data_IF_577866541250
#
_entry.id   IF_577866541250
#
_cell.length_a   1.000
_cell.length_b   1.000
_cell.length_c   1.000
_cell.angle_alpha   90.00
_cell.angle_beta   90.00
_cell.angle_gamma   90.00
#
_symmetry.space_group_name_H-M   'P 1'
#
loop_
_entity.id
_entity.type
_entity.pdbx_description
1 polymer ?
#
# COMPACT_ATOMS: atom_id res chain seq x y z
N UNK A 1 12.13 -15.95 -14.88
CA UNK A 1 12.39 -14.21 -14.32
C UNK A 1 13.12 -14.53 -13.05
N UNK A 2 14.22 -13.77 -13.08
CA UNK A 2 14.91 -13.88 -11.30
C UNK A 2 14.93 -12.76 -11.03
N UNK A 3 13.65 -12.42 -9.75
CA UNK A 3 13.19 -11.21 -8.80
C UNK A 3 14.61 -10.76 -8.27
N UNK A 4 15.26 -9.55 -8.36
CA UNK A 4 15.87 -8.74 -8.31
C UNK A 4 15.83 -7.85 -7.00
N UNK A 5 16.46 -8.05 -5.47
CA UNK A 5 16.52 -7.43 -4.55
C UNK A 5 16.60 -5.81 -4.50
N UNK A 6 17.18 -5.03 -5.70
CA UNK A 6 16.86 -3.86 -5.35
C UNK A 6 15.92 -3.01 -6.01
N UNK A 7 15.19 -3.48 -6.95
CA UNK A 7 14.00 -3.04 -7.36
C UNK A 7 13.19 -3.53 -6.24
N UNK A 8 13.08 -4.54 -6.04
CA UNK A 8 12.13 -4.70 -5.06
C UNK A 8 12.07 -4.04 -3.29
N UNK A 9 13.05 -4.10 -3.19
CA UNK A 9 13.24 -3.00 -2.14
C UNK A 9 12.52 -1.20 -2.24
N UNK A 10 13.18 -0.74 -3.52
CA UNK A 10 12.58 0.14 -4.09
C UNK A 10 10.98 0.48 -4.35
N UNK A 11 10.47 -0.71 -4.59
CA UNK A 11 9.01 -0.69 -4.96
C UNK A 11 8.80 -0.74 -3.30
N UNK A 12 8.81 -1.29 -2.03
CA UNK A 12 8.50 -1.66 -0.88
C UNK A 12 8.69 -0.14 -0.72
N UNK A 13 9.59 0.49 -0.54
CA UNK A 13 10.09 1.63 0.13
C UNK A 13 8.86 2.83 -0.12
N UNK A 14 8.99 2.84 -1.76
CA UNK A 14 7.64 3.53 -2.50
C UNK A 14 6.18 3.36 -1.77
N UNK A 15 5.96 2.02 -1.42
CA UNK A 15 4.36 1.73 -1.12
C UNK A 15 4.68 2.30 0.55
N UNK A 16 6.15 2.00 0.95
CA UNK A 16 5.57 2.33 2.55
C UNK A 16 5.59 3.93 2.60
N UNK A 17 5.88 5.08 1.75
CA UNK A 17 6.05 6.14 1.43
C UNK A 17 4.59 6.73 1.04
N UNK A 18 3.88 5.92 0.16
CA UNK A 18 2.54 6.51 -0.10
C UNK A 18 1.41 5.86 0.85
N UNK A 19 1.83 4.65 1.86
CA UNK A 19 1.25 4.48 3.23
C UNK A 19 1.23 5.65 4.01
N UNK A 20 2.56 6.42 3.84
CA UNK A 20 2.70 7.53 5.56
C UNK A 20 1.95 8.98 4.48
N UNK A 21 2.21 9.00 3.20
CA UNK A 21 1.07 9.80 2.38
C UNK A 21 0.34 10.14 2.73
N UNK A 22 -0.85 8.99 2.72
CA UNK A 22 -1.91 9.19 2.58
C UNK A 22 -2.23 8.42 4.10
N UNK A 23 -1.73 8.49 4.69
CA UNK A 23 -2.18 8.55 6.46
C UNK A 23 -2.88 9.77 7.13
N UNK A 24 -4.01 9.52 7.23
CA UNK A 24 -4.78 10.52 8.18
C UNK A 24 -4.88 10.77 9.39
N UNK A 25 -4.50 11.15 10.12
CA UNK A 25 -4.60 11.54 11.71
C UNK A 25 -5.61 12.37 12.22
N UNK A 26 -7.11 12.16 12.32
CA UNK A 26 -7.86 13.40 12.46
C UNK A 26 -8.66 12.93 13.87
N UNK A 27 -8.63 11.95 14.28
CA UNK A 27 -9.41 10.94 15.10
C UNK A 27 -9.42 11.66 16.88
N UNK A 28 -8.82 12.79 16.82
CA UNK A 28 -9.12 13.49 18.28
C UNK A 28 -9.72 14.55 17.65
N UNK A 29 -10.22 15.46 16.66
CA UNK A 29 -11.21 15.96 16.11
C UNK A 29 -12.30 15.65 15.32
N UNK A 30 -13.13 15.13 16.09
CA UNK A 30 -14.11 14.13 15.52
C UNK A 30 -14.21 13.50 13.88
N UNK A 31 -12.30 13.28 13.25
CA UNK A 31 -12.48 12.64 12.76
C UNK A 31 -12.34 11.09 12.50
N UNK A 32 -11.20 10.91 11.96
CA UNK A 32 -10.86 9.44 11.38
C UNK A 32 -9.35 9.49 10.66
N UNK A 33 -8.70 8.28 12.12
CA UNK A 33 -7.63 8.18 11.65
C UNK A 33 -7.13 6.67 10.72
N UNK A 34 -6.58 6.80 9.65
CA UNK A 34 -6.73 6.18 8.48
C UNK A 34 -5.29 5.95 8.22
N UNK A 35 -5.24 4.51 7.51
CA UNK A 35 -3.86 4.11 7.59
C UNK A 35 -3.89 2.52 6.33
N UNK A 36 -2.76 2.95 5.24
CA UNK A 36 -3.21 2.22 4.08
C UNK A 36 -2.67 2.73 3.03
N UNK A 37 -2.79 2.15 1.95
CA UNK A 37 -3.15 2.36 0.17
C UNK A 37 -3.01 1.15 -0.65
N UNK A 38 -3.25 1.03 -1.72
CA UNK A 38 -4.30 2.18 -1.98
C UNK A 38 -5.62 1.35 -1.27
N UNK A 39 -5.88 1.05 -0.33
CA UNK A 39 -7.08 0.74 0.58
C UNK A 39 -6.61 0.89 2.22
N UNK A 40 -7.26 1.49 2.88
CA UNK A 40 -6.75 1.73 4.13
C UNK A 40 -7.32 0.79 5.39
N UNK A 41 -6.54 0.04 5.79
CA UNK A 41 -6.25 -1.25 6.29
C UNK A 41 -6.68 -1.29 7.62
N UNK A 42 -6.52 0.03 8.32
CA UNK A 42 -6.78 0.54 9.00
C UNK A 42 -7.43 1.71 9.62
N UNK A 43 -8.84 1.61 10.30
CA UNK A 43 -9.39 3.31 10.69
C UNK A 43 -9.94 2.98 12.08
N UNK A 44 -9.81 3.68 12.48
CA UNK A 44 -9.82 4.69 14.31
C UNK A 44 -10.63 5.49 14.13
N UNK A 45 -11.81 5.76 15.07
CA UNK A 45 -12.24 7.07 15.40
C UNK A 45 -12.64 7.33 16.64
N UNK A 46 -12.37 8.08 17.80
CA UNK A 46 -13.00 8.22 19.21
C UNK A 46 -14.09 9.07 19.14
N UNK A 47 -14.79 9.84 17.80
CA UNK A 47 -16.08 10.18 17.46
C UNK A 47 -17.29 9.29 18.09
N UNK A 48 -18.52 9.54 18.89
CA UNK A 48 -19.38 8.95 19.56
C UNK A 48 -20.34 8.78 17.73
N UNK A 49 -19.70 7.67 17.44
CA UNK A 49 -20.71 7.45 15.99
C UNK A 49 -21.99 6.90 16.90
N UNK A 50 -23.09 7.28 16.12
CA UNK A 50 -24.60 6.65 16.35
C UNK A 50 -25.20 5.22 15.40
N UNK A 51 -23.75 5.72 14.36
CA UNK A 51 -24.34 4.65 13.90
C UNK A 51 -23.90 3.65 13.74
N UNK A 52 -23.85 2.32 13.97
CA UNK A 52 -23.54 0.85 14.43
C UNK A 52 -22.64 0.11 13.37
N UNK A 53 -23.26 0.06 11.46
CA UNK A 53 -22.25 -0.10 10.65
C UNK A 53 -21.71 0.34 10.48
N UNK A 54 -21.06 2.00 10.73
CA UNK A 54 -19.84 2.49 10.59
C UNK A 54 -18.90 2.27 11.98
N UNK A 55 -19.55 1.99 13.13
CA UNK A 55 -18.28 1.65 14.16
C UNK A 55 -18.19 -0.07 13.67
N UNK A 56 -18.80 -0.48 13.10
CA UNK A 56 -18.31 -2.29 12.91
C UNK A 56 -16.94 -2.52 11.83
N UNK A 57 -16.64 -1.40 10.79
CA UNK A 57 -15.66 -1.04 9.89
C UNK A 57 -14.44 -0.63 10.89
N UNK A 58 -14.27 -0.02 11.88
CA UNK A 58 -13.48 0.34 12.95
C UNK A 58 -12.16 -0.66 13.07
N UNK A 59 -11.02 -0.51 13.03
CA UNK A 59 -10.00 -1.36 13.73
C UNK A 59 -9.29 -2.17 12.00
N UNK A 60 -8.72 -2.85 12.13
CA UNK A 60 -7.71 -3.54 11.35
C UNK A 60 -8.67 -4.72 10.14
N UNK A 61 -8.58 -4.17 8.91
CA UNK A 61 -9.19 -4.65 7.96
C UNK A 61 -8.22 -5.86 7.24
N UNK A 62 -8.43 -6.93 8.02
CA UNK A 62 -7.59 -8.11 7.09
C UNK A 62 -7.81 -8.02 5.61
N UNK A 63 -9.06 -7.95 4.78
CA UNK A 63 -9.16 -8.07 4.20
C UNK A 63 -8.92 -7.17 2.90
N UNK A 64 -8.82 -6.17 3.43
CA UNK A 64 -7.77 -4.57 2.68
C UNK A 64 -6.48 -4.96 2.95
N UNK A 65 -5.88 -5.30 4.17
CA UNK A 65 -4.48 -5.56 3.96
C UNK A 65 -4.01 -6.79 3.09
N UNK A 66 -4.83 -7.75 3.05
CA UNK A 66 -4.16 -9.02 2.05
C UNK A 66 -4.61 -7.91 0.06
N UNK A 67 -5.54 -7.40 0.00
CA UNK A 67 -5.79 -7.00 -0.95
C UNK A 67 -4.44 -5.94 -1.48
N UNK A 68 -3.98 -4.96 -0.51
CA UNK A 68 -2.78 -4.29 -0.98
C UNK A 68 -1.78 -5.18 -1.09
N UNK A 69 -1.10 -6.20 -0.04
CA UNK A 69 -0.36 -7.27 -0.17
C UNK A 69 -0.40 -7.76 -1.45
N UNK A 70 -1.66 -8.10 -1.69
CA UNK A 70 -1.72 -9.21 -3.40
C UNK A 70 -0.81 -8.40 -4.87
N UNK A 71 -1.40 -6.65 -4.32
CA UNK A 71 -1.31 -5.72 -5.12
C UNK A 71 -0.04 -5.51 -5.23
N UNK A 72 0.88 -4.94 -4.11
CA UNK A 72 2.21 -5.15 -4.12
C UNK A 72 2.99 -6.23 -4.55
N UNK A 73 2.65 -7.27 -4.37
CA UNK A 73 3.14 -8.42 -4.76
C UNK A 73 3.05 -8.26 -6.80
N UNK A 74 1.94 -8.15 -7.07
CA UNK A 74 1.95 -8.11 -8.60
C UNK A 74 2.98 -6.82 -8.81
N UNK A 75 2.68 -5.80 -8.35
CA UNK A 75 3.68 -4.52 -9.06
C UNK A 75 5.34 -4.66 -8.95
N UNK A 76 5.64 -5.55 -7.89
CA UNK A 76 7.21 -5.80 -7.68
C UNK A 76 7.62 -6.87 -8.77
N UNK A 77 6.90 -8.01 -9.33
CA UNK A 77 7.09 -8.69 -10.29
C UNK A 77 6.45 -7.91 -11.57
N UNK A 78 6.16 -7.04 -11.61
CA UNK A 78 5.96 -6.03 -13.15
C UNK A 78 7.54 -5.30 -13.22
N UNK A 79 7.73 -4.68 -12.17
CA UNK A 79 8.58 -3.68 -12.31
C UNK A 79 10.01 -4.50 -12.29
N UNK A 80 10.04 -5.59 -11.50
CA UNK A 80 11.15 -6.86 -11.98
C UNK A 80 11.41 -6.52 -13.62
N UNK A 81 10.04 -7.08 -14.08
CA UNK A 81 10.39 -7.38 -15.61
C UNK A 81 10.12 -6.32 -16.42
N UNK A 82 9.53 -4.95 -16.04
CA UNK A 82 10.29 -4.06 -16.76
C UNK A 82 11.60 -3.89 -16.96
N UNK A 83 12.19 -3.21 -15.64
CA UNK A 83 13.70 -3.62 -15.48
C UNK A 83 14.13 -4.31 -16.23
N UNK A 84 14.07 -5.91 -16.27
CA UNK A 84 14.89 -6.83 -17.23
C UNK A 84 14.80 -6.60 -18.24
N UNK A 85 13.63 -6.21 -19.22
CA UNK A 85 13.67 -5.57 -20.30
C UNK A 85 14.48 -4.74 -20.67
N UNK A 86 14.20 -3.58 -19.96
CA UNK A 86 15.25 -2.38 -20.30
C UNK A 86 16.52 -2.42 -19.99
N UNK A 87 16.70 -3.67 -19.48
CA UNK A 87 18.09 -3.98 -19.31
C UNK A 87 18.87 -4.46 -20.44
N UNK A 88 17.95 -5.42 -21.13
CA UNK A 88 18.09 -6.03 -22.71
C UNK A 88 18.49 -5.35 -23.94
N UNK A 89 17.28 -4.09 -23.54
CA UNK A 89 17.43 -3.33 -24.33
C UNK A 89 18.67 -2.52 -24.62
N UNK A 90 19.15 -2.11 -23.34
CA UNK A 90 20.49 -1.40 -23.52
C UNK A 90 21.51 -2.01 -23.77
N UNK A 91 21.29 -3.31 -23.81
CA UNK A 91 22.63 -4.28 -23.85
C UNK A 91 22.81 -4.49 -25.17
N UNK A 92 21.74 -4.28 -26.11
CA UNK A 92 21.60 -4.48 -27.25
C UNK A 92 22.13 -3.07 -28.91
N UNK A 93 22.05 -2.44 -27.65
CA UNK A 93 22.09 -0.59 -28.69
C UNK A 93 23.27 -0.81 -27.95
N UNK A 94 24.53 -1.28 -27.49
CA UNK A 94 25.61 -0.97 -27.19
C UNK A 94 26.72 -2.01 -28.06
#
# INVERSE_FOLDING_TARGET
MKIKTIPTIATVLIYALFTLLTFENNATSDGFTKLGFPFSFYVYSEGKLTDPGLASSFGFSIKYFLIDVLILTIVIVLVNFITDKWKKEKKTSK
#
